data_IF_812085994832
#
_entry.id   IF_812085994832
#
_cell.length_a   1.000
_cell.length_b   1.000
_cell.length_c   1.000
_cell.angle_alpha   90.00
_cell.angle_beta   90.00
_cell.angle_gamma   90.00
#
_symmetry.space_group_name_H-M   'P 1'
#
loop_
_entity.id
_entity.type
_entity.pdbx_description
1 polymer ?
#
# COMPACT_ATOMS: atom_id res chain seq x y z
N UNK A 1 -59.18 -43.75 0.25
CA UNK A 1 -57.78 -43.21 0.52
C UNK A 1 -57.38 -41.80 0.15
N UNK A 2 -57.17 -41.19 1.28
CA UNK A 2 -57.02 -39.93 1.18
C UNK A 2 -55.13 -39.48 1.29
N UNK A 3 -55.04 -39.56 -0.11
CA UNK A 3 -54.03 -38.41 -0.32
C UNK A 3 -53.15 -37.82 0.27
N UNK A 4 -52.07 -37.99 0.72
CA UNK A 4 -51.34 -37.35 1.70
C UNK A 4 -50.82 -36.12 1.15
N UNK A 5 -51.51 -34.71 1.00
CA UNK A 5 -51.11 -33.46 0.26
C UNK A 5 -49.79 -32.82 1.51
N UNK A 6 -49.70 -33.28 2.77
CA UNK A 6 -48.85 -32.64 3.75
C UNK A 6 -47.77 -33.03 3.54
N UNK A 7 -46.90 -34.26 3.21
CA UNK A 7 -45.40 -34.70 2.88
C UNK A 7 -44.88 -33.74 1.54
N UNK A 8 -45.72 -33.47 0.62
CA UNK A 8 -45.25 -32.84 -0.86
C UNK A 8 -45.31 -31.57 -0.35
N UNK A 9 -46.08 -30.61 0.31
CA UNK A 9 -45.76 -29.31 0.57
C UNK A 9 -44.81 -28.90 1.54
N UNK A 10 -44.74 -30.00 2.30
CA UNK A 10 -43.42 -29.67 3.53
C UNK A 10 -42.08 -29.91 2.67
N UNK A 11 -41.72 -30.43 1.98
CA UNK A 11 -40.63 -30.99 0.83
C UNK A 11 -40.40 -29.77 -0.09
N UNK A 12 -41.43 -29.31 -0.53
CA UNK A 12 -41.23 -27.71 -1.57
C UNK A 12 -41.09 -27.22 -0.35
N UNK A 13 -41.53 -26.77 0.72
CA UNK A 13 -41.34 -25.82 1.45
C UNK A 13 -39.71 -25.68 2.28
N UNK A 14 -39.88 -26.91 2.36
CA UNK A 14 -38.02 -27.22 2.86
C UNK A 14 -36.81 -26.89 1.54
N UNK A 15 -37.27 -27.29 0.33
CA UNK A 15 -36.45 -26.82 -0.91
C UNK A 15 -36.64 -25.43 -1.23
N UNK A 16 -37.57 -24.81 -1.04
CA UNK A 16 -37.54 -23.39 -1.28
C UNK A 16 -36.94 -22.87 -0.12
N UNK A 17 -36.89 -22.92 1.21
CA UNK A 17 -35.93 -22.66 2.67
C UNK A 17 -34.74 -22.83 2.26
N UNK A 18 -34.12 -24.15 1.38
CA UNK A 18 -32.45 -24.24 1.15
C UNK A 18 -32.22 -23.67 0.10
N UNK A 19 -33.40 -23.29 -1.14
CA UNK A 19 -32.54 -22.45 -1.94
C UNK A 19 -32.69 -20.94 -1.52
N UNK A 20 -33.43 -20.67 -0.77
CA UNK A 20 -33.14 -18.99 -0.48
C UNK A 20 -32.12 -18.91 0.45
N UNK A 21 -31.54 -20.20 1.50
CA UNK A 21 -30.54 -20.21 2.08
C UNK A 21 -29.16 -20.10 1.34
N UNK A 22 -29.11 -20.89 0.27
CA UNK A 22 -28.13 -21.08 -0.49
C UNK A 22 -27.75 -19.55 -1.23
N UNK A 23 -29.32 -18.95 -1.76
CA UNK A 23 -28.96 -17.85 -2.50
C UNK A 23 -28.64 -16.61 -1.22
N UNK A 24 -29.07 -16.63 -0.14
CA UNK A 24 -28.75 -15.79 1.12
C UNK A 24 -26.84 -16.05 0.92
N UNK A 25 -26.48 -17.08 1.04
CA UNK A 25 -25.21 -17.78 1.45
C UNK A 25 -23.96 -17.36 0.16
N UNK A 26 -24.75 -16.68 -1.08
CA UNK A 26 -24.01 -16.71 -1.94
C UNK A 26 -23.52 -15.04 -1.63
N UNK A 27 -24.95 -14.91 -1.57
CA UNK A 27 -24.50 -13.17 -1.36
C UNK A 27 -24.07 -13.00 -0.62
N UNK A 28 -23.41 -13.54 0.85
CA UNK A 28 -22.57 -13.16 1.64
C UNK A 28 -21.05 -13.12 1.44
N UNK A 29 -21.28 -14.54 0.68
CA UNK A 29 -19.87 -14.83 -0.03
C UNK A 29 -18.97 -13.54 -1.24
N UNK A 30 -20.02 -13.25 -1.74
CA UNK A 30 -19.86 -11.85 -2.47
C UNK A 30 -19.43 -10.48 -1.81
N UNK A 31 -20.47 -10.22 -0.86
CA UNK A 31 -19.87 -9.38 -0.12
C UNK A 31 -18.85 -9.40 0.67
N UNK A 32 -18.09 -10.40 1.32
CA UNK A 32 -17.34 -10.62 1.99
C UNK A 32 -15.98 -10.49 1.27
N UNK A 33 -16.32 -11.33 0.32
CA UNK A 33 -15.14 -11.20 -1.12
C UNK A 33 -14.55 -9.43 -1.39
N UNK A 34 -15.61 -8.67 -1.63
CA UNK A 34 -15.32 -7.74 -2.11
C UNK A 34 -14.79 -6.76 -0.65
N UNK A 35 -15.22 -7.32 0.12
CA UNK A 35 -14.47 -6.22 1.46
C UNK A 35 -13.41 -6.58 1.80
N UNK A 36 -13.06 -8.08 1.69
CA UNK A 36 -11.72 -8.64 1.81
C UNK A 36 -10.86 -7.72 0.90
N UNK A 37 -11.08 -6.90 -0.34
CA UNK A 37 -10.19 -7.45 -1.88
C UNK A 37 -10.22 -5.28 -1.48
N UNK A 38 -11.25 -4.25 -0.96
CA UNK A 38 -11.29 -3.20 -0.32
C UNK A 38 -10.24 -3.00 0.83
N UNK A 39 -10.40 -4.49 1.99
CA UNK A 39 -9.45 -3.96 3.04
C UNK A 39 -7.98 -4.17 2.73
N UNK A 40 -7.43 -4.79 1.58
CA UNK A 40 -6.21 -5.30 1.29
C UNK A 40 -5.91 -4.02 1.04
N UNK A 41 -6.60 -3.67 -0.84
CA UNK A 41 -6.50 -2.41 -0.60
C UNK A 41 -5.86 -0.85 0.15
N UNK A 42 -6.31 -0.60 0.46
CA UNK A 42 -6.34 0.05 1.51
C UNK A 42 -5.78 -0.20 2.60
N UNK A 43 -4.84 -1.31 3.26
CA UNK A 43 -3.53 -1.59 3.87
C UNK A 43 -2.71 -1.52 3.33
N UNK A 44 -2.52 -1.98 1.54
CA UNK A 44 -1.31 -1.62 0.91
C UNK A 44 -0.92 -0.24 1.18
N UNK A 45 -2.12 0.63 0.72
CA UNK A 45 -2.12 2.08 0.37
C UNK A 45 -1.32 3.09 1.90
N UNK A 46 -2.22 2.10 3.18
CA UNK A 46 -1.74 2.81 4.34
C UNK A 46 -0.25 2.92 4.74
N UNK A 47 -0.09 1.13 3.93
CA UNK A 47 1.80 1.03 4.47
C UNK A 47 2.28 2.11 3.26
N UNK A 48 2.06 2.12 1.98
CA UNK A 48 2.56 3.06 1.12
C UNK A 48 2.65 4.52 1.43
N UNK A 49 1.79 4.98 2.00
CA UNK A 49 1.40 6.48 2.82
C UNK A 49 2.49 6.53 3.74
N UNK A 50 2.52 5.26 5.00
CA UNK A 50 3.49 5.72 5.79
C UNK A 50 5.22 5.33 6.01
N UNK A 51 5.32 4.33 4.15
CA UNK A 51 6.66 4.33 3.75
C UNK A 51 7.09 6.25 3.74
N UNK A 52 5.83 6.68 2.68
CA UNK A 52 6.77 7.58 1.71
C UNK A 52 6.59 9.18 3.05
N UNK A 53 5.62 8.90 4.12
CA UNK A 53 5.93 9.83 5.17
C UNK A 53 6.98 9.93 5.93
N UNK A 54 7.48 8.69 6.50
CA UNK A 54 8.47 8.14 7.42
C UNK A 54 9.81 8.85 6.29
N UNK A 55 9.91 8.58 4.87
CA UNK A 55 10.89 9.40 3.85
C UNK A 55 11.07 10.52 4.04
N UNK A 56 9.49 11.11 3.83
CA UNK A 56 9.75 13.11 4.62
C UNK A 56 10.20 13.64 5.75
N UNK A 57 9.80 12.39 7.02
CA UNK A 57 10.26 12.96 8.28
C UNK A 57 11.90 12.93 8.35
N UNK A 58 12.61 11.74 7.34
CA UNK A 58 13.88 11.37 7.63
C UNK A 58 14.66 12.25 6.26
N UNK A 59 13.95 13.20 5.65
CA UNK A 59 14.58 13.92 4.32
C UNK A 59 14.31 15.16 5.53
N UNK A 60 13.80 15.53 6.32
CA UNK A 60 13.44 16.75 6.77
C UNK A 60 14.17 16.92 8.11
N UNK A 61 14.73 15.78 8.58
CA UNK A 61 16.01 15.73 9.37
C UNK A 61 17.66 15.49 8.59
N UNK A 62 17.37 15.38 7.80
CA UNK A 62 18.78 15.23 7.49
C UNK A 62 19.58 16.50 6.81
N UNK A 63 20.38 16.30 7.00
CA UNK A 63 21.69 17.52 6.58
C UNK A 63 22.34 17.32 5.47
N UNK A 64 22.31 16.50 4.74
CA UNK A 64 22.53 16.13 3.60
C UNK A 64 22.35 15.09 2.70
N UNK A 65 22.50 14.92 1.21
CA UNK A 65 21.52 13.60 0.55
C UNK A 65 22.22 12.15 0.78
N UNK A 66 23.73 12.29 0.94
CA UNK A 66 24.04 11.31 1.81
C UNK A 66 23.85 10.81 3.14
N UNK A 67 23.37 11.91 4.04
CA UNK A 67 23.17 11.60 5.35
C UNK A 67 21.56 10.83 5.14
N UNK A 68 20.81 11.47 4.20
CA UNK A 68 19.20 11.26 4.22
C UNK A 68 19.64 10.00 2.79
N UNK A 69 20.84 9.25 2.61
CA UNK A 69 20.55 8.35 1.76
C UNK A 69 20.69 6.64 3.43
N UNK A 70 21.71 7.17 4.17
CA UNK A 70 21.81 6.51 5.29
C UNK A 70 21.00 6.10 6.30
N UNK A 71 20.08 7.64 6.72
CA UNK A 71 18.85 7.19 7.56
C UNK A 71 18.21 6.37 6.59
N UNK A 72 17.73 6.23 5.56
CA UNK A 72 16.84 5.56 4.79
C UNK A 72 17.44 3.77 4.39
N UNK A 73 18.62 3.79 4.76
CA UNK A 73 19.21 2.75 4.29
C UNK A 73 19.18 2.40 2.58
N UNK A 74 19.21 3.12 1.88
CA UNK A 74 18.42 3.40 0.69
C UNK A 74 20.38 2.87 -0.13
N UNK A 75 20.10 2.41 -1.05
CA UNK A 75 20.81 2.33 -2.10
C UNK A 75 20.84 3.51 -3.48
N UNK A 76 22.23 3.65 -3.92
CA UNK A 76 21.89 4.80 -5.37
C UNK A 76 22.12 3.85 -6.76
N UNK A 77 20.45 3.98 -7.10
CA UNK A 77 20.44 3.67 -8.76
C UNK A 77 21.18 4.09 -9.49
N UNK A 78 21.55 3.52 -10.60
CA UNK A 78 22.56 3.81 -11.76
C UNK A 78 21.54 5.32 -12.53
N UNK A 79 20.04 5.34 -12.42
CA UNK A 79 19.89 6.58 -12.88
C UNK A 79 20.14 8.11 -11.80
N UNK A 80 21.18 7.51 -10.76
CA UNK A 80 21.32 9.00 -9.55
C UNK A 80 19.63 8.60 -8.80
N UNK A 81 18.49 8.00 -8.40
CA UNK A 81 17.67 7.84 -7.45
C UNK A 81 18.23 7.26 -6.59
N UNK A 82 17.71 7.09 -4.94
CA UNK A 82 17.99 6.45 -4.05
C UNK A 82 16.60 5.44 -4.38
N UNK A 83 16.78 4.36 -3.61
CA UNK A 83 16.01 2.98 -3.69
C UNK A 83 16.21 2.72 -2.46
N UNK A 84 15.12 2.19 -1.74
CA UNK A 84 15.36 1.42 -0.35
C UNK A 84 13.47 0.38 -0.60
N UNK A 85 13.97 -0.73 0.04
CA UNK A 85 12.80 -1.67 -0.20
C UNK A 85 12.61 -2.43 1.29
N UNK A 86 10.88 -2.30 1.34
CA UNK A 86 10.25 -2.31 2.78
C UNK A 86 9.06 -3.62 2.55
N UNK A 87 9.34 -4.44 3.62
CA UNK A 87 8.71 -5.75 3.86
C UNK A 87 6.84 -5.45 3.83
N UNK A 88 6.53 -6.66 4.08
CA UNK A 88 4.78 -6.28 3.86
C UNK A 88 3.92 -5.84 5.09
N UNK A 89 4.85 -5.13 6.54
CA UNK A 89 4.62 -4.23 7.35
C UNK A 89 4.88 -3.24 7.16
N UNK A 90 6.30 -2.79 6.30
CA UNK A 90 6.59 -1.64 5.74
C UNK A 90 7.49 -1.22 6.70
N UNK A 91 8.12 -2.09 6.97
CA UNK A 91 9.29 -2.39 7.88
C UNK A 91 10.71 -2.32 6.55
N UNK A 92 11.65 -1.75 6.37
CA UNK A 92 13.14 -1.83 6.04
C UNK A 92 13.69 -2.63 5.97
N UNK A 93 13.95 -3.08 4.89
CA UNK A 93 14.33 -4.82 4.62
C UNK A 93 15.68 -5.00 3.85
N UNK A 94 16.81 -5.36 4.17
CA UNK A 94 18.05 -5.78 2.94
C UNK A 94 17.92 -7.05 2.12
N UNK A 95 16.51 -7.83 2.91
CA UNK A 95 16.69 -8.88 1.82
C UNK A 95 15.70 -8.73 1.40
N UNK A 96 15.32 -8.72 -0.17
CA UNK A 96 15.23 -8.65 -1.68
C UNK A 96 14.40 -9.60 -1.53
N UNK A 97 14.00 -11.04 -0.92
CA UNK A 97 13.33 -11.88 -1.20
C UNK A 97 12.07 -11.26 -0.08
N UNK A 98 12.37 -10.39 0.60
CA UNK A 98 11.67 -10.09 1.71
C UNK A 98 10.48 -8.90 1.43
N UNK A 99 11.15 -8.12 0.32
CA UNK A 99 10.96 -6.78 -0.56
C UNK A 99 9.07 -6.80 -0.72
N UNK A 100 8.46 -6.30 -0.19
CA UNK A 100 7.25 -6.36 -1.10
C UNK A 100 6.65 -4.96 -1.21
N UNK A 101 7.49 -4.00 -0.89
CA UNK A 101 7.62 -2.53 -1.43
C UNK A 101 8.79 -1.37 -1.43
N UNK A 102 8.43 -1.07 -2.77
CA UNK A 102 9.88 -0.28 -3.20
C UNK A 102 9.52 1.15 -3.17
N UNK A 103 10.15 2.36 -2.13
CA UNK A 103 10.59 3.49 -2.19
C UNK A 103 11.26 3.71 -3.34
N UNK A 104 11.02 4.86 -4.13
CA UNK A 104 12.14 5.39 -4.90
C UNK A 104 12.13 7.39 -4.36
N UNK A 105 13.14 7.69 -4.22
CA UNK A 105 13.44 9.32 -3.93
C UNK A 105 13.96 9.89 -5.12
N UNK A 106 13.79 10.91 -5.53
CA UNK A 106 14.29 11.87 -6.54
C UNK A 106 14.41 13.29 -5.74
N UNK A 107 16.00 13.37 -5.47
CA UNK A 107 16.24 14.99 -4.69
C UNK A 107 16.86 15.65 -6.17
N UNK A 108 16.42 17.14 -5.58
CA UNK A 108 16.76 18.17 -6.34
C UNK A 108 17.20 19.26 -5.41
N UNK A 109 18.11 20.30 -5.44
CA UNK A 109 18.61 20.89 -4.76
C UNK A 109 19.08 22.93 -5.85
N UNK A 110 18.13 23.70 -5.33
CA UNK A 110 17.70 24.66 -6.08
C UNK A 110 18.47 25.48 -4.72
N UNK A 111 19.54 26.13 -5.78
CA UNK A 111 20.23 27.66 -5.11
C UNK A 111 19.54 28.57 -4.61
N UNK A 112 19.06 29.33 -3.75
CA UNK A 112 18.41 30.67 -3.74
C UNK A 112 19.32 31.49 -2.53
N UNK A 113 19.01 32.74 -2.94
CA UNK A 113 20.14 34.05 -2.63
C UNK A 113 20.24 34.31 -0.77
N UNK A 114 19.37 33.70 0.04
CA UNK A 114 19.70 33.82 0.98
C UNK A 114 19.77 32.28 1.74
N UNK A 115 20.08 31.04 0.79
CA UNK A 115 20.32 29.43 1.31
C UNK A 115 20.12 28.66 0.50
N UNK A 116 19.43 27.53 0.06
CA UNK A 116 18.95 26.76 -0.55
C UNK A 116 17.95 25.81 -0.20
N UNK A 117 16.48 25.55 -1.47
CA UNK A 117 15.66 24.84 -1.68
C UNK A 117 15.78 23.45 -2.16
N UNK A 118 16.22 22.61 -1.24
CA UNK A 118 15.50 21.22 -1.47
C UNK A 118 14.49 20.50 -1.93
N UNK A 119 14.17 19.96 -2.75
CA UNK A 119 13.04 19.02 -3.02
C UNK A 119 13.20 17.65 -2.99
N UNK A 120 12.14 16.74 -2.59
CA UNK A 120 12.31 15.29 -2.88
C UNK A 120 10.93 15.17 -3.05
N UNK A 121 11.13 13.96 -4.37
CA UNK A 121 9.82 13.22 -4.93
C UNK A 121 10.33 12.21 -4.29
N UNK A 122 8.89 11.67 -3.82
CA UNK A 122 8.67 9.99 -3.54
C UNK A 122 7.76 9.20 -4.20
N UNK A 123 8.25 8.06 -4.83
CA UNK A 123 7.51 7.22 -5.34
C UNK A 123 7.71 5.87 -4.36
N UNK A 124 6.54 5.20 -4.09
CA UNK A 124 6.47 3.99 -3.34
C UNK A 124 5.16 3.17 -4.50
N UNK A 125 6.00 1.97 -4.88
CA UNK A 125 5.72 0.72 -5.80
C UNK A 125 5.14 -0.66 -4.94
N UNK A 126 4.29 -1.21 -5.05
CA UNK A 126 4.74 -2.59 -5.28
C UNK A 126 6.03 -3.72 -5.25
N UNK A 127 6.29 -4.62 -5.18
CA UNK A 127 7.40 -5.09 -5.10
C UNK A 127 7.83 -5.64 -6.63
N UNK A 128 7.20 -5.51 -7.71
CA UNK A 128 7.08 -5.47 -8.93
C UNK A 128 7.76 -4.24 -9.80
N UNK A 129 7.94 -3.10 -8.91
CA UNK A 129 8.40 -1.92 -9.14
C UNK A 129 7.87 -1.38 -10.38
N UNK A 130 6.82 -1.41 -10.61
CA UNK A 130 5.97 -1.32 -11.60
C UNK A 130 4.56 -0.11 -11.10
N UNK A 131 4.25 -1.30 -9.98
CA UNK A 131 2.35 -0.40 -9.78
C UNK A 131 2.80 0.60 -8.74
N UNK A 132 2.80 1.81 -9.29
CA UNK A 132 2.28 3.28 -7.91
C UNK A 132 1.55 2.98 -7.26
N UNK A 133 1.73 2.52 -6.21
CA UNK A 133 0.64 2.83 -4.63
C UNK A 133 0.39 4.01 -4.29
N UNK A 134 1.98 5.10 -4.12
CA UNK A 134 1.60 6.48 -3.30
C UNK A 134 2.75 7.06 -3.85
N UNK A 135 2.35 8.61 -4.33
CA UNK A 135 3.25 9.90 -4.16
C UNK A 135 3.38 10.57 -3.35
N UNK A 136 4.71 11.22 -2.89
CA UNK A 136 4.95 12.38 -2.42
C UNK A 136 5.61 13.57 -2.53
N UNK A 137 5.14 13.93 -3.12
CA UNK A 137 6.09 15.52 -2.65
C UNK A 137 6.58 16.39 -1.47
N UNK A 138 8.06 16.83 -1.46
CA UNK A 138 8.11 17.50 -0.26
C UNK A 138 9.31 18.24 -0.50
N UNK A 139 9.22 19.70 0.40
CA UNK A 139 10.49 20.56 0.42
C UNK A 139 10.97 21.02 1.41
N UNK A 140 12.24 21.38 1.80
CA UNK A 140 13.03 21.89 2.66
C UNK A 140 13.98 22.97 2.40
N UNK A 141 13.82 24.57 3.25
CA UNK A 141 14.76 25.15 3.03
C UNK A 141 15.83 24.98 3.92
N UNK A 142 17.29 25.29 3.46
CA UNK A 142 17.94 25.39 4.40
C UNK A 142 18.71 27.12 4.52
N UNK A 143 18.20 27.46 5.02
CA UNK A 143 19.38 28.59 5.56
C UNK A 143 20.79 29.11 5.12
N UNK A 144 21.08 30.05 4.92
CA UNK A 144 23.10 30.09 5.21
C UNK A 144 23.33 30.88 5.99
#
# INVERSE_FOLDING_TARGET
>A
MRRSRGGAAFYVETLLLVLFLLASLTVLVQILGAAKRTSREARELSTAVSIAQNAAELFAASGSREDFAALLGAEKTARGTLRAAYDVQGGWTEDETQGAYVLEAVLDETPRQAGEMRTAHFVVTAADGDTVLYELDTQKYIGG
#
